data_IF_543161014057
#
_entry.id   IF_543161014057
#
_cell.length_a   1.000
_cell.length_b   1.000
_cell.length_c   1.000
_cell.angle_alpha   90.00
_cell.angle_beta   90.00
_cell.angle_gamma   90.00
#
_symmetry.space_group_name_H-M   'P 1'
#
loop_
_entity.id
_entity.type
_entity.pdbx_description
1 polymer ?
#
# COMPACT_ATOMS: atom_id res chain seq x y z
N UNK A 1 1.83 1.81 45.27
CA UNK A 1 2.70 2.08 43.77
C UNK A 1 2.37 1.14 42.32
N UNK A 2 1.58 1.65 41.98
CA UNK A 2 1.23 1.38 40.66
C UNK A 2 1.96 0.76 39.68
N UNK A 3 1.62 -0.48 39.07
CA UNK A 3 2.62 -1.02 38.28
C UNK A 3 2.34 -0.63 37.23
N UNK A 4 3.24 -0.20 36.07
CA UNK A 4 2.95 0.50 34.80
C UNK A 4 2.31 -1.23 33.86
N UNK A 5 1.29 -1.29 33.73
CA UNK A 5 0.64 -2.82 32.91
C UNK A 5 1.07 -1.90 31.69
N UNK A 6 2.13 -2.34 31.08
CA UNK A 6 2.35 -2.41 29.70
C UNK A 6 1.45 -3.18 29.31
N UNK A 7 0.51 -2.97 28.53
CA UNK A 7 -0.78 -3.88 28.20
C UNK A 7 -0.11 -4.32 26.43
N UNK A 8 0.41 -5.08 26.89
CA UNK A 8 0.35 -6.19 25.36
C UNK A 8 -0.51 -6.02 24.65
N UNK A 9 -0.61 -5.78 23.40
CA UNK A 9 -1.85 -5.56 22.67
C UNK A 9 -2.26 -6.88 22.81
N UNK A 10 -3.62 -6.89 22.90
CA UNK A 10 -4.43 -8.37 23.35
C UNK A 10 -4.33 -8.94 21.73
N UNK A 11 -3.87 -10.10 21.55
CA UNK A 11 -4.18 -10.44 20.19
C UNK A 11 -5.27 -11.30 20.31
N UNK A 12 -6.27 -11.10 19.08
CA UNK A 12 -7.54 -11.91 18.67
C UNK A 12 -7.25 -12.79 18.72
N UNK A 13 -8.04 -13.95 18.61
CA UNK A 13 -7.76 -15.51 18.07
C UNK A 13 -8.59 -14.90 16.75
N UNK A 14 -7.53 -15.48 15.33
CA UNK A 14 -8.27 -16.22 14.43
C UNK A 14 -9.89 -17.06 14.00
N UNK A 15 -10.89 -16.54 14.23
CA UNK A 15 -11.89 -17.42 14.01
C UNK A 15 -12.50 -17.88 12.36
N UNK A 16 -12.74 -19.28 12.42
CA UNK A 16 -13.50 -19.92 10.92
C UNK A 16 -14.27 -18.44 10.32
N UNK A 17 -15.05 -18.02 11.00
CA UNK A 17 -16.16 -17.14 10.53
C UNK A 17 -15.11 -15.88 9.78
N UNK A 18 -13.89 -15.21 10.59
CA UNK A 18 -13.37 -14.29 10.18
C UNK A 18 -12.20 -14.12 9.17
N UNK A 19 -11.89 -15.41 9.17
CA UNK A 19 -11.17 -16.22 8.10
C UNK A 19 -11.78 -16.36 6.69
N UNK A 20 -13.28 -16.62 6.47
CA UNK A 20 -13.91 -16.38 5.45
C UNK A 20 -14.47 -15.51 5.28
N UNK A 21 -14.17 -14.64 5.85
CA UNK A 21 -14.77 -13.06 5.85
C UNK A 21 -13.45 -12.34 4.74
N UNK A 22 -12.15 -12.96 5.50
CA UNK A 22 -10.55 -12.23 4.87
C UNK A 22 -10.90 -12.85 3.62
N UNK A 23 -10.70 -14.31 3.18
CA UNK A 23 -10.72 -14.98 2.06
C UNK A 23 -12.33 -14.16 1.13
N UNK A 24 -13.43 -13.59 1.46
CA UNK A 24 -14.22 -12.86 0.79
C UNK A 24 -13.37 -11.49 0.06
N UNK A 25 -12.86 -11.06 1.44
CA UNK A 25 -12.50 -9.72 1.17
C UNK A 25 -11.15 -9.43 0.35
N UNK A 26 -10.75 -10.52 0.26
CA UNK A 26 -9.42 -10.94 -0.68
C UNK A 26 -9.50 -10.77 -2.06
N UNK A 27 -10.60 -11.55 -2.35
CA UNK A 27 -11.19 -11.79 -4.12
C UNK A 27 -11.68 -10.21 -4.65
N UNK A 28 -12.82 -10.15 -3.59
CA UNK A 28 -13.20 -8.78 -3.89
C UNK A 28 -12.51 -7.40 -3.82
N UNK A 29 -11.68 -7.51 -2.99
CA UNK A 29 -10.32 -6.22 -3.34
C UNK A 29 -9.44 -6.56 -4.38
N UNK A 30 -8.86 -7.70 -4.84
CA UNK A 30 -7.84 -8.06 -5.95
C UNK A 30 -8.87 -7.48 -7.17
N UNK A 31 -10.69 -7.66 -7.35
CA UNK A 31 -10.63 -7.27 -8.32
C UNK A 31 -10.92 -5.68 -8.37
N UNK A 32 -11.36 -5.34 -7.13
CA UNK A 32 -11.37 -3.41 -7.22
C UNK A 32 -9.63 -3.08 -7.51
N UNK A 33 -9.14 -3.37 -7.40
CA UNK A 33 -7.45 -3.53 -7.75
C UNK A 33 -6.88 -3.14 -8.86
N UNK A 34 -7.47 -4.17 -9.62
CA UNK A 34 -7.46 -4.29 -11.20
C UNK A 34 -7.95 -3.70 -11.76
N UNK A 35 -9.23 -2.52 -11.58
CA UNK A 35 -9.81 -1.57 -12.05
C UNK A 35 -9.30 -0.25 -12.43
N UNK A 36 -8.08 -0.19 -11.29
CA UNK A 36 -6.98 1.18 -11.61
C UNK A 36 -5.48 1.40 -12.28
N UNK A 37 -5.27 1.97 -12.44
CA UNK A 37 -4.11 2.22 -13.26
C UNK A 37 -2.81 2.09 -12.28
N UNK A 38 -2.57 0.92 -12.87
CA UNK A 38 -0.98 0.15 -12.20
C UNK A 38 0.24 1.23 -11.66
N UNK A 39 0.50 2.18 -12.38
CA UNK A 39 1.41 3.25 -12.52
C UNK A 39 1.45 4.33 -11.45
N UNK A 40 -0.15 4.51 -10.73
CA UNK A 40 -0.06 5.33 -9.70
C UNK A 40 -0.71 5.14 -8.68
N UNK A 41 -0.27 6.22 -8.02
CA UNK A 41 -0.70 5.94 -6.41
C UNK A 41 -2.19 6.26 -6.56
N UNK A 42 -2.85 5.67 -5.99
CA UNK A 42 -4.10 5.77 -4.98
C UNK A 42 -4.63 5.54 -3.54
N UNK A 43 -4.41 7.10 -2.91
CA UNK A 43 -4.35 7.28 -1.67
C UNK A 43 -5.59 6.32 -1.20
N UNK A 44 -6.86 6.62 -1.25
CA UNK A 44 -7.64 6.18 -1.02
C UNK A 44 -7.17 4.27 -0.27
N UNK A 45 -6.75 3.78 -1.57
CA UNK A 45 -6.54 2.26 -1.67
C UNK A 45 -5.76 2.20 -0.48
N UNK A 46 -4.46 3.25 -0.79
CA UNK A 46 -3.66 3.18 0.38
C UNK A 46 -4.11 3.10 1.61
N UNK A 47 -4.86 3.82 2.39
CA UNK A 47 -5.37 4.17 3.27
C UNK A 47 -6.11 3.00 3.76
N UNK A 48 -7.35 2.46 2.88
CA UNK A 48 -7.77 1.04 3.14
C UNK A 48 -6.85 -0.21 3.30
N UNK A 49 -5.80 -0.28 2.71
CA UNK A 49 -4.54 -1.47 3.13
C UNK A 49 -4.18 -0.93 3.80
N UNK A 50 -3.54 0.14 5.17
CA UNK A 50 -3.04 0.51 5.74
C UNK A 50 -3.87 -0.41 7.02
N UNK A 51 -5.31 0.23 7.44
CA UNK A 51 -6.50 0.26 8.05
C UNK A 51 -6.56 -1.46 7.82
N UNK A 52 -6.72 -1.99 7.32
CA UNK A 52 -7.24 -3.33 6.97
C UNK A 52 -5.65 -4.42 7.37
N UNK A 53 -4.64 -3.81 7.14
CA UNK A 53 -2.72 -4.60 7.76
C UNK A 53 -3.07 -4.09 8.86
N UNK A 54 -3.57 -3.10 9.62
CA UNK A 54 -3.49 -2.94 11.07
C UNK A 54 -4.56 -3.84 11.89
N UNK A 55 -5.66 -4.15 11.30
CA UNK A 55 -6.71 -5.15 11.46
C UNK A 55 -6.06 -6.49 11.35
N UNK A 56 -5.70 -6.77 10.20
CA UNK A 56 -4.87 -8.63 10.07
C UNK A 56 -3.76 -8.68 11.20
N UNK A 57 -2.77 -7.78 11.64
CA UNK A 57 -1.91 -7.50 12.44
C UNK A 57 -2.65 -7.83 13.98
N UNK A 58 -3.19 -7.75 14.24
CA UNK A 58 -4.17 -8.26 15.55
C UNK A 58 -4.44 -9.59 16.05
N UNK A 59 -4.77 -10.63 15.05
CA UNK A 59 -4.77 -11.51 14.78
C UNK A 59 -3.48 -12.46 15.59
N UNK A 60 -3.84 -13.06 16.03
CA UNK A 60 -2.59 -13.81 16.76
C UNK A 60 -2.32 -15.50 15.76
N UNK A 61 -2.70 -15.67 14.90
CA UNK A 61 -2.07 -16.74 13.83
C UNK A 61 -1.39 -15.54 12.52
N UNK A 62 -2.06 -14.60 12.71
CA UNK A 62 -1.45 -13.57 11.24
C UNK A 62 -0.32 -12.49 11.76
N UNK A 63 -0.46 -12.10 13.02
CA UNK A 63 0.74 -11.02 13.53
C UNK A 63 1.80 -11.46 13.35
N UNK A 64 2.42 -12.45 13.42
CA UNK A 64 3.75 -13.13 13.49
C UNK A 64 4.23 -13.17 11.75
N UNK A 65 2.94 -13.60 10.94
CA UNK A 65 4.04 -13.92 9.76
C UNK A 65 3.55 -12.84 8.63
N UNK A 66 2.60 -11.66 9.00
CA UNK A 66 2.75 -10.31 8.59
C UNK A 66 3.56 -9.26 9.22
N UNK A 67 4.66 -9.55 10.31
CA UNK A 67 4.97 -8.50 11.03
C UNK A 67 6.26 -8.27 10.26
N UNK A 68 6.97 -8.47 8.96
CA UNK A 68 7.14 -7.93 8.13
C UNK A 68 7.10 -7.16 7.09
N UNK A 69 5.61 -6.97 6.76
CA UNK A 69 5.25 -6.77 5.97
C UNK A 69 4.89 -5.22 6.11
N UNK A 70 5.28 -4.14 5.43
CA UNK A 70 5.19 -3.14 5.93
C UNK A 70 3.87 -1.82 5.18
N UNK A 71 3.60 -1.30 5.95
CA UNK A 71 2.55 -0.22 5.41
C UNK A 71 2.56 0.62 4.14
N UNK A 72 2.00 0.47 3.10
CA UNK A 72 1.53 1.40 1.89
C UNK A 72 1.63 2.68 2.33
N UNK A 73 2.70 3.60 1.76
CA UNK A 73 2.95 5.16 1.47
C UNK A 73 1.98 5.35 0.49
N UNK A 74 1.03 6.24 1.38
CA UNK A 74 0.49 7.18 0.53
C UNK A 74 0.60 8.94 0.20
N UNK A 75 2.08 8.33 -0.77
CA UNK A 75 2.28 9.64 -1.63
C UNK A 75 2.25 10.04 -2.73
N UNK A 76 1.30 10.56 -3.37
CA UNK A 76 0.66 10.77 -4.48
C UNK A 76 1.91 12.03 -5.00
N UNK A 77 1.49 12.13 -6.48
CA UNK A 77 2.41 13.17 -7.16
C UNK A 77 2.15 14.62 -6.99
N UNK A 78 0.81 15.17 -7.07
CA UNK A 78 0.03 16.01 -5.94
C UNK A 78 1.01 16.62 -4.74
N UNK A 79 1.08 15.79 -4.09
CA UNK A 79 1.51 16.23 -2.80
C UNK A 79 2.62 17.07 -3.08
N UNK A 80 3.77 16.02 -3.85
CA UNK A 80 4.98 16.81 -3.80
C UNK A 80 4.91 18.07 -4.83
N UNK A 81 4.47 18.20 -5.45
CA UNK A 81 4.14 18.91 -6.76
C UNK A 81 3.83 20.24 -5.20
N UNK A 82 3.00 20.01 -4.36
CA UNK A 82 2.51 21.27 -3.99
C UNK A 82 2.96 21.57 -2.78
N UNK A 83 4.01 20.56 -2.25
CA UNK A 83 5.04 20.71 -1.62
C UNK A 83 5.98 21.37 -2.04
N UNK A 84 6.44 21.27 -2.87
CA UNK A 84 7.84 21.68 -3.63
C UNK A 84 7.62 23.02 -3.99
N UNK A 85 6.33 23.59 -4.82
CA UNK A 85 5.69 25.04 -4.93
C UNK A 85 5.77 25.60 -3.84
N UNK A 86 5.08 25.19 -2.34
CA UNK A 86 5.09 26.02 -1.17
C UNK A 86 6.64 26.15 -1.02
N UNK A 87 7.76 25.27 -0.46
CA UNK A 87 9.04 25.51 -0.28
C UNK A 87 9.77 26.88 -1.93
N UNK A 88 9.35 26.66 -2.82
CA UNK A 88 9.72 27.86 -4.04
C UNK A 88 8.94 28.77 -3.40
N UNK A 89 7.67 29.05 -3.12
CA UNK A 89 7.23 30.23 -2.75
C UNK A 89 7.97 30.56 -1.38
N UNK A 90 8.08 30.00 -0.35
CA UNK A 90 8.86 30.36 0.78
C UNK A 90 10.20 30.58 0.42
N UNK A 91 10.66 30.24 -0.33
CA UNK A 91 12.61 30.59 -0.79
C UNK A 91 12.19 31.55 -1.12
N UNK A 92 11.29 32.05 -2.41
CA UNK A 92 10.74 33.57 -3.20
C UNK A 92 10.60 34.18 -2.16
N UNK A 93 10.07 34.49 -1.31
CA UNK A 93 9.63 35.48 0.08
C UNK A 93 11.07 35.61 0.89
N UNK A 94 11.50 34.40 1.23
CA UNK A 94 12.94 34.94 1.88
C UNK A 94 13.60 35.03 1.41
N UNK A 95 14.34 35.40 -0.09
CA UNK A 95 15.19 35.90 -0.95
C UNK A 95 15.68 37.47 -0.69
N UNK A 96 16.65 37.27 -0.25
CA UNK A 96 17.10 38.45 -0.04
C UNK A 96 17.43 39.68 -1.16
N UNK A 97 16.99 40.87 -1.33
CA UNK A 97 16.78 42.04 -2.16
C UNK A 97 18.17 42.39 -2.75
N UNK A 98 19.68 41.47 -2.58
CA UNK A 98 20.59 41.85 -2.94
C UNK A 98 21.18 41.19 -4.10
N UNK A 99 19.83 40.03 -4.05
CA UNK A 99 20.56 39.07 -5.59
C UNK A 99 20.18 40.31 -7.18
N UNK A 100 21.25 40.21 -8.19
CA UNK A 100 20.83 40.34 -8.97
C UNK A 100 20.14 39.92 -10.20
N UNK A 101 19.44 40.75 -11.09
CA UNK A 101 17.81 40.11 -11.54
C UNK A 101 18.40 38.85 -12.43
N UNK A 102 19.83 38.59 -12.88
CA UNK A 102 20.15 37.88 -13.29
C UNK A 102 20.27 36.56 -12.74
N UNK A 103 20.85 36.41 -11.63
CA UNK A 103 20.58 35.82 -10.54
C UNK A 103 19.19 34.89 -10.36
N UNK A 104 18.84 36.10 -9.83
CA UNK A 104 16.83 35.60 -9.27
C UNK A 104 16.45 34.87 -10.43
N UNK A 105 16.37 35.11 -12.02
CA UNK A 105 15.98 34.44 -12.80
C UNK A 105 16.30 33.10 -13.03
N UNK A 106 17.60 33.17 -13.24
CA UNK A 106 18.20 31.65 -13.11
C UNK A 106 17.68 30.70 -12.01
N UNK A 107 17.41 31.28 -10.69
CA UNK A 107 17.15 30.08 -9.77
C UNK A 107 15.88 29.81 -10.22
N UNK A 108 14.86 31.08 -10.14
CA UNK A 108 13.60 30.67 -10.57
C UNK A 108 13.32 29.58 -11.98
N UNK A 109 14.11 29.53 -13.07
CA UNK A 109 13.97 28.95 -13.81
C UNK A 109 14.40 27.63 -13.54
N UNK A 110 15.34 27.34 -13.29
CA UNK A 110 16.20 26.05 -12.82
C UNK A 110 15.43 25.54 -11.92
N UNK A 111 14.21 26.41 -10.94
CA UNK A 111 13.72 25.44 -9.84
C UNK A 111 12.17 25.14 -10.75
N UNK A 112 11.69 26.07 -11.30
CA UNK A 112 10.66 25.67 -12.32
C UNK A 112 10.78 24.29 -13.41
N UNK A 113 12.11 24.41 -13.73
CA UNK A 113 12.39 23.12 -14.70
C UNK A 113 12.61 21.96 -14.25
N UNK A 114 13.32 22.11 -12.32
CA UNK A 114 13.46 20.62 -11.49
C UNK A 114 12.06 20.29 -11.35
N UNK A 115 11.21 21.11 -11.10
CA UNK A 115 9.19 20.81 -10.80
C UNK A 115 8.68 20.08 -12.04
N UNK A 116 9.32 20.62 -13.36
CA UNK A 116 8.91 19.99 -14.75
C UNK A 116 9.02 18.66 -14.94
N UNK A 117 10.80 18.52 -14.23
CA UNK A 117 11.10 17.27 -14.88
C UNK A 117 11.03 16.11 -13.28
N UNK A 118 10.81 16.45 -12.32
CA UNK A 118 9.72 15.50 -11.46
C UNK A 118 8.52 15.13 -11.84
N UNK A 119 7.76 15.06 -12.67
CA UNK A 119 6.50 15.29 -13.38
C UNK A 119 6.87 13.97 -13.97
N UNK A 120 7.71 13.79 -14.17
CA UNK A 120 8.07 12.58 -15.11
C UNK A 120 9.09 11.32 -14.27
N UNK A 121 9.35 11.69 -12.99
CA UNK A 121 9.61 10.64 -11.87
C UNK A 121 8.50 9.68 -11.78
N UNK A 122 8.73 8.34 -11.94
CA UNK A 122 8.02 7.17 -11.61
C UNK A 122 7.56 6.81 -10.16
N UNK A 123 6.35 7.18 -9.66
CA UNK A 123 5.14 7.22 -8.79
C UNK A 123 5.88 6.06 -7.37
N UNK A 124 6.47 4.81 -8.00
CA UNK A 124 6.71 3.94 -7.47
C UNK A 124 8.34 4.37 -6.47
N UNK A 125 9.00 5.44 -6.75
CA UNK A 125 10.09 5.70 -6.19
C UNK A 125 9.73 6.33 -4.92
N UNK A 126 8.72 6.86 -4.74
CA UNK A 126 8.28 7.82 -3.28
C UNK A 126 6.85 7.19 -2.93
N UNK A 127 6.29 6.77 -3.57
CA UNK A 127 4.90 6.34 -3.36
C UNK A 127 4.29 4.95 -3.07
N UNK A 128 3.24 4.06 -2.72
CA UNK A 128 2.67 2.66 -3.15
C UNK A 128 2.53 2.98 -4.24
N UNK A 129 2.13 2.40 -5.71
CA UNK A 129 1.42 2.48 -5.88
C UNK A 129 0.55 0.98 -6.40
N UNK A 130 -0.71 1.19 -7.22
CA UNK A 130 -1.45 0.28 -7.35
C UNK A 130 -0.89 -1.41 -7.70
N UNK A 131 0.54 -1.26 -8.59
CA UNK A 131 1.08 -2.77 -8.76
C UNK A 131 1.44 -2.93 -7.42
N UNK A 132 2.78 -2.23 -6.21
CA UNK A 132 3.42 -2.22 -5.28
C UNK A 132 1.88 -3.40 -4.38
N UNK A 133 1.03 -2.46 -4.05
CA UNK A 133 -0.18 -2.53 -3.10
C UNK A 133 -0.52 -4.25 -3.54
N UNK A 134 -0.15 -4.46 -5.12
CA UNK A 134 -1.39 -5.75 -5.37
C UNK A 134 0.05 -6.43 -4.96
N UNK A 135 0.67 -6.32 -4.87
CA UNK A 135 1.81 -7.53 -4.46
C UNK A 135 2.07 -7.51 -3.05
N UNK A 136 1.42 -6.43 -2.04
CA UNK A 136 1.61 -6.53 -0.24
C UNK A 136 0.19 -7.38 -0.54
N UNK A 137 -0.94 -7.37 -1.39
CA UNK A 137 -1.97 -8.34 -1.00
C UNK A 137 -2.16 -9.42 -1.19
N UNK A 138 -0.93 -9.74 -2.69
CA UNK A 138 -1.01 -11.55 -3.21
C UNK A 138 0.11 -11.94 -1.62
N UNK A 139 0.99 -11.20 -1.00
CA UNK A 139 1.32 -11.62 0.16
C UNK A 139 0.53 -12.08 1.12
N UNK A 140 -0.45 -11.39 1.46
CA UNK A 140 -1.38 -11.59 2.80
C UNK A 140 -2.31 -12.53 1.96
N UNK A 141 -2.69 -12.89 0.47
CA UNK A 141 -3.69 -14.24 0.42
C UNK A 141 -2.52 -15.33 0.43
N UNK A 142 -1.00 -15.13 -0.36
CA UNK A 142 -0.32 -16.69 0.25
C UNK A 142 -0.55 -17.02 1.76
N UNK A 143 -0.17 -16.14 2.50
CA UNK A 143 -0.30 -16.48 4.04
C UNK A 143 -1.75 -16.72 3.94
N UNK A 144 -2.46 -16.46 3.98
CA UNK A 144 -4.31 -17.11 4.15
C UNK A 144 -4.11 -18.48 3.23
N UNK A 145 -3.61 -18.51 2.52
CA UNK A 145 -3.47 -20.33 1.83
C UNK A 145 -2.46 -21.51 2.48
N UNK A 146 -1.36 -20.82 3.13
CA UNK A 146 -0.98 -21.61 4.15
C UNK A 146 -0.97 -22.25 5.66
N UNK A 147 -2.28 -21.46 5.65
CA UNK A 147 -2.59 -20.90 6.98
C UNK A 147 -4.35 -22.27 6.99
N UNK A 148 -4.96 -22.13 5.59
CA UNK A 148 -5.51 -22.98 4.92
C UNK A 148 -5.09 -24.54 5.08
N UNK A 149 -4.14 -24.77 4.53
CA UNK A 149 -3.57 -25.77 4.24
C UNK A 149 -3.06 -26.65 5.18
N UNK A 150 -2.39 -25.47 6.44
CA UNK A 150 -1.94 -26.32 8.02
C UNK A 150 -3.19 -26.69 8.23
N UNK A 151 -4.36 -26.44 7.75
CA UNK A 151 -5.79 -26.99 8.45
C UNK A 151 -5.92 -26.65 10.06
N UNK A 152 -5.19 -25.49 10.67
CA UNK A 152 -5.22 -25.39 11.99
C UNK A 152 -6.45 -24.48 12.55
N UNK A 153 -7.52 -23.99 11.36
CA UNK A 153 -8.68 -23.76 12.02
C UNK A 153 -10.42 -24.48 11.69
N UNK A 154 -10.22 -26.28 11.11
CA UNK A 154 -10.79 -27.48 11.42
C UNK A 154 -12.31 -26.40 10.69
N UNK A 155 -12.05 -26.59 9.30
CA UNK A 155 -13.02 -26.11 8.78
C UNK A 155 -13.95 -27.30 8.06
N UNK A 156 -15.28 -27.10 7.82
CA UNK A 156 -16.05 -27.91 7.21
C UNK A 156 -15.71 -27.78 5.59
N UNK A 157 -15.46 -29.19 5.06
CA UNK A 157 -15.60 -28.99 4.04
C UNK A 157 -15.83 -28.44 3.10
N UNK A 158 -17.47 -28.51 2.56
CA UNK A 158 -17.28 -27.05 2.09
C UNK A 158 -16.79 -25.80 2.27
N UNK A 159 -17.14 -25.20 3.53
CA UNK A 159 -16.26 -23.70 3.60
C UNK A 159 -14.90 -23.81 3.18
N UNK A 160 -14.16 -24.95 3.57
CA UNK A 160 -12.56 -24.93 2.76
C UNK A 160 -12.84 -24.85 1.32
N UNK A 161 -13.50 -25.60 0.50
CA UNK A 161 -13.52 -25.26 -0.46
C UNK A 161 -13.70 -24.16 -1.21
N UNK A 162 -14.80 -23.30 -0.63
CA UNK A 162 -15.11 -22.14 -1.13
C UNK A 162 -14.19 -20.99 -0.65
N UNK A 163 -13.43 -21.15 0.88
CA UNK A 163 -11.95 -20.68 1.16
C UNK A 163 -11.12 -20.59 0.17
N UNK A 164 -11.06 -21.69 -0.16
CA UNK A 164 -9.89 -21.97 -1.29
C UNK A 164 -10.10 -21.61 -2.59
N UNK A 165 -11.11 -21.33 -2.81
CA UNK A 165 -12.00 -20.97 -4.35
C UNK A 165 -11.24 -19.44 -4.36
N UNK A 166 -12.00 -18.54 -3.27
CA UNK A 166 -11.70 -17.12 -3.39
C UNK A 166 -10.32 -16.88 -2.96
N UNK A 167 -9.97 -17.70 -2.30
CA UNK A 167 -8.21 -16.95 -2.43
C UNK A 167 -7.55 -17.40 -3.36
N UNK A 168 -7.71 -18.76 -4.13
CA UNK A 168 -7.32 -18.72 -5.62
C UNK A 168 -7.49 -17.97 -6.67
N UNK A 169 -9.07 -17.60 -6.57
CA UNK A 169 -9.37 -16.68 -7.51
C UNK A 169 -8.36 -15.11 -7.13
N UNK A 170 -8.44 -14.79 -5.98
CA UNK A 170 -7.48 -13.29 -5.70
C UNK A 170 -6.46 -13.43 -5.96
N UNK A 171 -5.86 -14.72 -5.75
CA UNK A 171 -3.93 -14.74 -6.33
C UNK A 171 -4.08 -14.73 -7.74
N UNK A 172 -4.92 -15.93 -8.32
CA UNK A 172 -4.65 -15.27 -9.90
C UNK A 172 -5.11 -13.79 -10.50
N UNK A 173 -5.68 -13.24 -9.85
CA UNK A 173 -6.24 -12.12 -10.66
C UNK A 173 -5.04 -10.92 -9.94
N UNK A 174 -4.63 -11.10 -8.86
CA UNK A 174 -3.25 -9.99 -8.47
C UNK A 174 -2.10 -10.94 -9.04
N UNK A 175 -1.68 -12.01 -9.41
CA UNK A 175 -0.24 -12.29 -10.50
C UNK A 175 -0.68 -11.68 -11.88
N UNK A 176 -2.52 -11.95 -12.57
CA UNK A 176 -2.17 -11.39 -13.63
C UNK A 176 -2.08 -9.84 -13.92
N UNK A 177 -2.48 -8.88 -13.21
CA UNK A 177 -2.27 -7.99 -12.93
C UNK A 177 -1.13 -7.51 -12.67
N UNK A 178 -0.07 -8.22 -11.73
CA UNK A 178 1.57 -7.96 -11.66
C UNK A 178 1.83 -8.17 -12.93
N UNK A 179 1.65 -9.18 -13.33
CA UNK A 179 2.33 -9.97 -14.85
C UNK A 179 2.21 -8.95 -15.98
N UNK A 180 0.86 -8.22 -16.03
CA UNK A 180 0.23 -7.27 -17.09
C UNK A 180 1.19 -5.72 -16.88
N UNK A 181 1.09 -5.43 -15.72
CA UNK A 181 2.50 -4.11 -15.50
C UNK A 181 3.70 -4.59 -15.97
N UNK A 182 4.26 -5.48 -15.45
CA UNK A 182 5.85 -6.15 -15.86
C UNK A 182 5.89 -6.08 -17.52
N UNK A 183 5.04 -6.48 -18.12
CA UNK A 183 5.17 -6.58 -19.53
C UNK A 183 5.33 -4.82 -20.27
N UNK A 184 4.27 -4.04 -19.83
CA UNK A 184 4.12 -2.59 -19.96
C UNK A 184 5.47 -1.86 -20.22
N UNK A 185 6.46 -2.05 -19.42
CA UNK A 185 8.03 -1.78 -18.97
C UNK A 185 9.07 -2.84 -19.73
N UNK A 186 8.30 -3.77 -20.27
CA UNK A 186 9.76 -4.56 -20.95
C UNK A 186 9.34 -4.07 -22.66
#
# INVERSE_FOLDING_TARGET
MGGSSSREPELVPLTRKAFYDLAIFCREYAQELARHDQGRVNLKHCHQFNAWLAQLKRYDRLAPRLATLSPARPIARWQLTVLGFGIGFLALLLLPTRFDRLTSSAILYTYLFGLIFFQFLPERLYGTTIELLEGKVLRVVELLEELLVQNELQFTEAAYFQVKENLAEARKELRQQIDLAHRRWR
#
